data_IF_629960026817
#
_entry.id   IF_629960026817
#
_cell.length_a   1.000
_cell.length_b   1.000
_cell.length_c   1.000
_cell.angle_alpha   90.00
_cell.angle_beta   90.00
_cell.angle_gamma   90.00
#
_symmetry.space_group_name_H-M   'P 1'
#
loop_
_entity.id
_entity.type
_entity.pdbx_description
1 polymer ?
#
# COMPACT_ATOMS: atom_id res chain seq x y z
N UNK A 1 1.97 0.50 -16.84
CA UNK A 1 0.45 0.34 -18.11
C UNK A 1 0.00 1.20 -16.58
N UNK A 2 -1.75 1.03 -17.38
CA UNK A 2 -2.78 1.58 -16.46
C UNK A 2 -3.39 0.73 -16.06
N UNK A 3 -3.89 0.80 -14.67
CA UNK A 3 -4.55 -0.07 -14.25
C UNK A 3 -6.21 0.64 -13.65
N UNK A 4 -7.38 -0.34 -13.57
CA UNK A 4 -8.63 0.17 -13.27
C UNK A 4 -8.91 0.09 -11.75
N UNK A 5 -9.29 1.46 -11.04
CA UNK A 5 -9.54 1.44 -9.67
C UNK A 5 -10.77 1.72 -9.64
N UNK A 6 -11.66 1.25 -8.41
CA UNK A 6 -12.73 2.11 -7.95
C UNK A 6 -12.55 3.19 -7.06
N UNK A 7 -13.38 3.91 -7.74
CA UNK A 7 -13.54 5.23 -6.97
C UNK A 7 -14.17 5.07 -5.62
N UNK A 8 -14.89 4.26 -5.14
CA UNK A 8 -15.53 4.14 -4.42
C UNK A 8 -16.28 2.84 -3.61
N UNK A 9 -15.96 2.24 -2.32
CA UNK A 9 -16.10 -0.09 -2.47
C UNK A 9 -17.45 -0.05 -3.04
N UNK A 10 -18.30 0.52 -3.18
CA UNK A 10 -19.60 0.02 -3.53
C UNK A 10 -20.47 0.39 -4.93
N UNK A 11 -18.89 1.19 -5.62
CA UNK A 11 -19.03 0.83 -7.33
C UNK A 11 -19.71 -0.09 -8.01
N UNK A 12 -20.68 0.32 -8.73
CA UNK A 12 -21.19 -0.41 -9.85
C UNK A 12 -20.36 -0.94 -10.67
N UNK A 13 -20.30 -2.21 -11.16
CA UNK A 13 -19.33 -2.10 -12.35
C UNK A 13 -19.69 -2.26 -13.60
N UNK A 14 -20.99 -2.01 -14.27
CA UNK A 14 -21.59 -1.46 -15.49
C UNK A 14 -21.27 0.06 -14.89
N UNK A 15 -20.94 1.20 -14.49
CA UNK A 15 -20.89 2.58 -15.07
C UNK A 15 -19.19 2.77 -14.66
N UNK A 16 -19.14 3.23 -16.02
CA UNK A 16 -17.32 3.41 -16.21
C UNK A 16 -17.18 4.62 -15.41
N UNK A 17 -17.61 5.29 -14.76
CA UNK A 17 -17.50 6.77 -14.16
C UNK A 17 -17.32 6.47 -13.09
N UNK A 18 -17.10 5.16 -12.07
CA UNK A 18 -17.24 4.32 -11.13
C UNK A 18 -15.22 4.47 -10.89
N UNK A 19 -15.00 4.50 -12.24
CA UNK A 19 -13.62 3.89 -12.02
C UNK A 19 -13.15 5.24 -12.32
N UNK A 20 -11.19 5.13 -12.44
CA UNK A 20 -10.20 5.79 -12.57
C UNK A 20 -9.20 5.03 -12.86
N UNK A 21 -8.08 5.66 -13.76
CA UNK A 21 -6.85 5.09 -14.21
C UNK A 21 -5.66 5.29 -13.05
N UNK A 22 -5.34 3.96 -12.70
CA UNK A 22 -4.32 4.65 -11.86
C UNK A 22 -2.38 3.66 -12.55
N UNK A 23 -2.16 4.58 -12.50
CA UNK A 23 -0.49 4.41 -12.96
C UNK A 23 -0.23 2.84 -12.37
N UNK A 24 0.80 1.95 -13.10
CA UNK A 24 1.09 0.97 -12.64
C UNK A 24 2.74 1.12 -13.30
N UNK A 25 3.80 0.62 -12.28
CA UNK A 25 5.61 0.95 -12.87
C UNK A 25 6.29 -0.35 -12.12
N UNK A 26 7.49 -0.22 -12.29
CA UNK A 26 8.06 -0.74 -11.58
C UNK A 26 8.78 -0.51 -10.08
N UNK A 27 8.31 0.85 -9.85
CA UNK A 27 8.90 0.87 -8.47
C UNK A 27 7.30 2.09 -7.75
N UNK A 28 6.95 1.03 -6.86
CA UNK A 28 5.60 1.51 -5.90
C UNK A 28 6.40 1.99 -4.50
N UNK A 29 5.64 2.90 -3.79
CA UNK A 29 5.71 2.97 -2.71
C UNK A 29 4.72 2.51 -1.79
N UNK A 30 5.02 2.04 -0.80
CA UNK A 30 3.71 1.40 0.32
C UNK A 30 4.25 2.27 1.41
N UNK A 31 3.10 1.81 2.47
CA UNK A 31 3.38 2.61 3.73
C UNK A 31 4.87 1.64 4.63
N UNK A 32 5.48 2.17 5.33
CA UNK A 32 6.53 1.55 6.14
C UNK A 32 5.80 0.87 6.89
N UNK A 33 4.26 0.79 7.80
CA UNK A 33 3.57 0.06 8.35
C UNK A 33 3.25 -1.22 8.12
N UNK A 34 3.60 -1.06 6.69
CA UNK A 34 2.98 -2.29 5.53
C UNK A 34 3.86 -3.31 5.49
N UNK A 35 5.31 -3.02 5.92
CA UNK A 35 6.20 -3.66 5.92
C UNK A 35 7.34 -4.29 7.14
N UNK A 36 7.22 -5.46 7.65
CA UNK A 36 8.28 -6.21 9.09
C UNK A 36 9.26 -6.86 8.45
N UNK A 37 10.29 -6.66 9.09
CA UNK A 37 11.09 -7.86 8.79
C UNK A 37 11.01 -9.53 9.47
N UNK A 38 10.16 -9.54 10.66
CA UNK A 38 9.82 -10.85 10.96
C UNK A 38 7.34 -10.88 10.91
N UNK A 39 7.45 -11.63 10.36
CA UNK A 39 6.26 -12.68 9.91
C UNK A 39 5.30 -12.72 11.03
N UNK A 40 4.12 -13.02 11.37
CA UNK A 40 3.22 -13.70 12.33
C UNK A 40 1.96 -13.80 11.78
N UNK A 41 0.96 -14.89 12.38
CA UNK A 41 -0.01 -15.58 11.84
C UNK A 41 -1.12 -14.17 11.49
N UNK A 42 -1.07 -13.06 12.20
CA UNK A 42 -2.30 -12.37 12.67
C UNK A 42 -1.81 -10.78 11.82
N UNK A 43 -0.70 -11.04 10.88
CA UNK A 43 0.05 -9.86 10.43
C UNK A 43 -0.37 -10.34 8.59
N UNK A 44 -1.06 -9.11 8.40
CA UNK A 44 -1.32 -9.21 6.96
C UNK A 44 -1.20 -7.93 6.09
N UNK A 45 0.49 -7.62 6.53
CA UNK A 45 1.72 -7.03 5.85
C UNK A 45 2.67 -7.88 5.25
N UNK A 46 3.22 -6.84 4.40
CA UNK A 46 4.71 -7.43 3.63
C UNK A 46 5.71 -8.25 4.62
N UNK A 47 6.52 -9.15 4.43
CA UNK A 47 7.24 -9.04 4.74
C UNK A 47 8.33 -10.01 3.83
N UNK A 48 9.66 -10.50 4.02
CA UNK A 48 10.37 -11.50 3.59
C UNK A 48 9.89 -12.84 2.87
N UNK A 49 10.06 -13.02 2.21
CA UNK A 49 9.40 -14.32 1.22
C UNK A 49 7.57 -14.15 1.20
N UNK A 50 6.85 -13.30 1.67
CA UNK A 50 5.29 -13.27 1.71
C UNK A 50 5.11 -12.20 0.40
N UNK A 51 3.86 -12.92 0.61
CA UNK A 51 2.95 -12.23 -0.86
C UNK A 51 1.89 -11.24 -0.23
N UNK A 52 1.27 -10.09 -0.81
CA UNK A 52 0.67 -9.30 -0.33
C UNK A 52 0.02 -8.82 -1.65
N UNK A 53 -1.41 -8.73 -2.13
CA UNK A 53 -2.09 -8.06 -3.09
C UNK A 53 -1.78 -6.44 -2.92
N UNK A 54 -1.52 -5.93 -4.13
CA UNK A 54 -1.52 -4.29 -4.81
C UNK A 54 -2.86 -3.91 -4.41
N UNK A 55 -3.56 -3.42 -3.76
CA UNK A 55 -5.25 -2.56 -4.04
C UNK A 55 -5.16 -2.70 -5.58
N UNK A 56 -6.09 -3.01 -6.05
CA UNK A 56 -6.42 -2.85 -7.53
C UNK A 56 -5.33 -3.45 -8.78
N UNK A 57 -4.42 -4.06 -7.90
CA UNK A 57 -3.24 -4.37 -9.04
C UNK A 57 -3.04 -5.48 -8.90
N UNK A 58 -1.75 -6.10 -8.34
CA UNK A 58 -1.48 -7.72 -8.44
C UNK A 58 -0.89 -8.17 -7.23
N UNK A 59 -0.95 -9.88 -6.96
CA UNK A 59 0.08 -10.04 -5.89
C UNK A 59 1.41 -9.93 -5.95
N UNK A 60 2.32 -9.20 -5.30
CA UNK A 60 3.78 -9.26 -5.07
C UNK A 60 4.17 -9.84 -3.91
N UNK A 61 5.46 -10.28 -4.32
CA UNK A 61 6.01 -11.26 -3.09
C UNK A 61 7.74 -10.24 -2.89
N UNK A 62 8.27 -10.41 -1.83
CA UNK A 62 8.83 -9.74 -1.60
C UNK A 62 9.80 -10.84 -1.40
N UNK A 63 11.18 -10.36 -2.33
CA UNK A 63 12.23 -11.12 -2.47
C UNK A 63 13.52 -10.97 -1.99
N UNK A 64 13.82 -9.64 -1.84
CA UNK A 64 15.24 -9.09 -1.25
C UNK A 64 14.53 -7.97 -0.29
N UNK A 65 15.65 -7.13 0.50
CA UNK A 65 15.62 -6.52 1.80
C UNK A 65 16.58 -5.46 1.83
N UNK A 66 17.09 -4.26 0.75
CA UNK A 66 17.98 -3.62 0.76
C UNK A 66 17.98 -2.88 1.98
N UNK A 67 19.31 -2.59 3.08
CA UNK A 67 19.54 -1.78 3.99
C UNK A 67 20.15 -0.25 3.71
N UNK A 68 20.15 0.16 4.49
CA UNK A 68 20.99 1.87 4.35
C UNK A 68 22.28 1.22 4.73
N UNK A 69 23.28 2.21 4.64
CA UNK A 69 24.05 2.06 5.35
C UNK A 69 24.68 2.05 6.97
N UNK A 70 23.53 2.33 8.07
CA UNK A 70 23.29 1.82 9.42
C UNK A 70 23.00 0.40 8.96
N UNK A 71 22.43 -0.44 8.24
CA UNK A 71 22.21 -1.69 8.57
C UNK A 71 20.93 -2.16 9.33
N UNK A 72 20.27 -0.77 9.96
CA UNK A 72 19.44 -0.92 10.57
C UNK A 72 18.09 -0.33 9.71
N UNK A 73 17.75 0.56 8.76
CA UNK A 73 17.13 1.30 8.20
C UNK A 73 16.80 0.52 6.78
N UNK A 74 15.60 0.40 6.59
CA UNK A 74 15.04 -0.49 5.18
C UNK A 74 14.89 0.63 4.46
N UNK A 75 15.84 0.68 3.10
CA UNK A 75 16.19 1.52 1.61
C UNK A 75 15.05 1.43 0.88
N UNK A 76 14.93 -0.08 0.34
CA UNK A 76 13.93 -0.24 -0.54
C UNK A 76 13.71 -2.54 -0.55
N UNK A 77 12.80 -2.70 -0.69
CA UNK A 77 12.11 -4.01 -0.92
C UNK A 77 12.19 -4.39 -2.36
N UNK A 78 13.07 -5.36 -3.04
CA UNK A 78 12.74 -5.92 -4.05
C UNK A 78 11.29 -6.82 -4.28
N UNK A 79 10.76 -6.63 -5.04
CA UNK A 79 9.40 -7.71 -5.24
C UNK A 79 9.00 -8.06 -6.55
N UNK A 80 8.64 -9.63 -6.91
CA UNK A 80 8.31 -10.41 -7.77
C UNK A 80 6.83 -9.99 -8.13
N UNK A 81 6.06 -9.52 -8.86
CA UNK A 81 4.71 -9.52 -9.06
C UNK A 81 3.98 -10.76 -9.93
N UNK A 82 2.63 -10.98 -9.52
CA UNK A 82 2.30 -12.17 -10.44
C UNK A 82 1.26 -11.79 -10.95
N UNK A 83 1.73 -11.41 -12.59
CA UNK A 83 0.38 -10.90 -13.55
C UNK A 83 -0.80 -11.83 -13.66
N UNK A 84 -0.45 -13.09 -13.44
CA UNK A 84 -1.54 -14.03 -13.75
C UNK A 84 -2.58 -14.51 -12.29
N UNK A 85 -2.23 -13.75 -11.71
CA UNK A 85 -2.89 -13.66 -10.11
C UNK A 85 -3.23 -14.90 -9.96
N UNK A 86 -2.18 -16.24 -9.51
CA UNK A 86 -2.44 -17.30 -9.21
C UNK A 86 -2.28 -16.90 -7.89
N UNK A 87 -1.64 -16.34 -6.91
CA UNK A 87 -1.32 -16.35 -6.06
C UNK A 87 -2.48 -15.39 -5.45
N UNK A 88 -3.03 -15.95 -4.06
CA UNK A 88 -4.43 -15.33 -3.61
C UNK A 88 -3.98 -15.08 -1.62
N UNK A 89 -3.19 -13.95 -1.73
CA UNK A 89 -2.58 -13.34 -0.56
C UNK A 89 -3.87 -12.83 0.11
N UNK A 90 -3.56 -12.77 1.80
CA UNK A 90 -4.48 -12.51 2.57
C UNK A 90 -4.38 -11.21 2.77
N UNK A 91 -3.60 -10.31 2.29
CA UNK A 91 -3.79 -9.27 2.85
C UNK A 91 -3.32 -7.87 1.59
N UNK A 92 -4.23 -7.22 2.04
CA UNK A 92 -4.32 -5.75 0.38
C UNK A 92 -3.64 -4.77 1.10
N UNK A 93 -2.54 -4.25 0.45
CA UNK A 93 -1.94 -3.17 0.91
C UNK A 93 -2.81 -2.27 -0.44
N UNK A 94 -2.29 -0.58 -0.04
CA UNK A 94 -2.28 0.51 -0.67
C UNK A 94 -0.73 0.94 -1.09
N UNK A 95 -1.22 1.56 -2.06
CA UNK A 95 0.23 1.84 -2.51
C UNK A 95 0.29 3.02 -3.92
N UNK A 96 1.22 3.67 -4.19
CA UNK A 96 1.41 4.89 -5.16
C UNK A 96 2.28 4.27 -5.97
N UNK A 97 2.05 4.20 -7.48
CA UNK A 97 3.72 4.34 -8.16
C UNK A 97 4.13 5.65 -8.63
N UNK A 98 5.43 5.54 -9.12
CA UNK A 98 5.83 6.44 -10.03
C UNK A 98 4.77 7.25 -11.20
N UNK A 99 4.85 7.94 -11.28
CA UNK A 99 3.50 8.84 -12.35
C UNK A 99 4.10 8.04 -13.74
N UNK A 100 5.67 8.32 -13.98
CA UNK A 100 6.44 8.06 -15.29
C UNK A 100 7.91 7.61 -14.70
N UNK A 101 8.63 6.44 -15.49
CA UNK A 101 9.59 6.39 -15.10
C UNK A 101 10.86 6.92 -14.60
N UNK A 102 11.25 7.07 -13.24
CA UNK A 102 12.26 7.94 -12.59
C UNK A 102 11.56 9.51 -12.10
N UNK A 103 10.20 9.48 -12.42
CA UNK A 103 9.63 10.28 -11.62
C UNK A 103 8.70 10.03 -10.41
N UNK A 104 8.94 10.76 -9.22
CA UNK A 104 8.45 10.12 -7.46
C UNK A 104 6.76 11.07 -8.00
N UNK A 105 6.02 9.70 -7.26
CA UNK A 105 4.90 10.32 -7.05
C UNK A 105 4.57 12.01 -6.53
N UNK A 106 3.58 12.62 -6.58
CA UNK A 106 3.27 14.02 -6.17
C UNK A 106 3.38 13.71 -5.18
N UNK A 107 3.95 15.14 -4.34
CA UNK A 107 4.60 15.08 -2.36
C UNK A 107 3.32 15.55 -2.14
N UNK A 108 2.38 15.26 -1.31
CA UNK A 108 1.34 16.19 -0.27
C UNK A 108 1.64 16.74 1.12
N UNK A 109 1.33 17.20 1.75
CA UNK A 109 1.25 17.18 3.23
C UNK A 109 -0.19 17.03 3.76
N UNK A 110 -0.02 16.01 4.74
CA UNK A 110 -0.79 15.29 4.95
C UNK A 110 -0.83 15.52 6.87
N UNK A 111 -2.04 15.91 7.12
CA UNK A 111 -1.94 16.90 8.85
C UNK A 111 -3.18 15.86 9.62
N UNK A 112 -2.25 15.14 10.56
CA UNK A 112 -3.31 14.34 11.34
C UNK A 112 -3.84 14.89 12.39
N UNK A 113 -4.85 15.21 12.54
CA UNK A 113 -5.42 15.85 13.97
C UNK A 113 -6.04 14.56 14.79
N UNK A 114 -5.89 14.97 15.62
CA UNK A 114 -6.57 14.32 17.13
C UNK A 114 -7.31 14.83 17.68
N UNK A 115 -7.94 13.92 18.64
CA UNK A 115 -9.09 15.01 19.68
C UNK A 115 -8.44 16.28 20.15
N UNK A 116 -8.91 17.66 20.08
CA UNK A 116 -8.32 18.70 21.00
C UNK A 116 -8.08 18.47 22.32
N UNK A 117 -9.11 17.88 22.95
CA UNK A 117 -9.45 17.72 24.38
C UNK A 117 -9.49 15.72 24.71
N UNK A 118 -9.00 15.55 25.45
CA UNK A 118 -8.70 13.89 26.19
C UNK A 118 -9.71 13.93 27.69
N UNK A 119 -10.86 14.57 27.29
CA UNK A 119 -11.64 14.53 28.94
C UNK A 119 -12.84 14.62 28.02
N UNK A 120 -14.54 14.35 28.49
CA UNK A 120 -15.23 14.46 28.30
C UNK A 120 -16.00 15.33 29.41
N UNK A 121 -16.19 16.52 29.21
CA UNK A 121 -16.86 17.33 30.24
C UNK A 121 -18.26 16.83 30.17
N UNK A 122 -18.63 15.95 30.91
CA UNK A 122 -19.88 15.72 31.58
C UNK A 122 -20.38 17.10 32.60
N UNK A 123 -21.55 17.87 32.00
CA UNK A 123 -22.26 18.71 32.71
C UNK A 123 -23.11 17.52 33.40
N UNK A 124 -23.49 16.99 34.52
CA UNK A 124 -24.58 16.94 35.71
C UNK A 124 -25.67 18.15 35.87
N UNK A 125 -26.54 17.97 35.33
CA UNK A 125 -27.70 19.06 35.36
C UNK A 125 -28.30 18.18 36.99
#
# INVERSE_FOLDING_TARGET
>A
MELDAKRWPDAQNDDPSAFYKVPFSRVVYIDQSDFRMKDSKDYYGLAPGKSVLLRYGFPVKCTNVVFADDNETIHEIHAEYDPEKKTKPKGVLHWVAESSPGKEPIKIEVRLFEKLFNYEAFMTF
#
